data_IF_911204637696
#
_entry.id   IF_911204637696
#
_cell.length_a   1.000
_cell.length_b   1.000
_cell.length_c   1.000
_cell.angle_alpha   90.00
_cell.angle_beta   90.00
_cell.angle_gamma   90.00
#
_symmetry.space_group_name_H-M   'P 1'
#
loop_
_entity.id
_entity.type
_entity.pdbx_description
1 polymer ?
#
# COMPACT_ATOMS: atom_id res chain seq x y z
N UNK A 1 -29.06 -44.99 21.15
CA UNK A 1 -27.20 -44.66 20.84
C UNK A 1 -27.66 -43.03 20.50
N UNK A 2 -27.11 -42.28 21.87
CA UNK A 2 -27.30 -40.97 21.99
C UNK A 2 -26.26 -40.36 21.35
N UNK A 3 -26.70 -39.78 19.98
CA UNK A 3 -25.15 -39.13 19.16
C UNK A 3 -25.16 -37.95 20.01
N UNK A 4 -23.91 -37.20 20.38
CA UNK A 4 -23.63 -36.39 20.93
C UNK A 4 -22.88 -35.24 20.07
N UNK A 5 -23.77 -34.16 19.30
CA UNK A 5 -23.59 -33.35 19.22
C UNK A 5 -22.50 -31.85 19.51
N UNK A 6 -21.19 -32.20 18.83
CA UNK A 6 -19.83 -31.12 19.58
C UNK A 6 -20.27 -30.05 18.38
N UNK A 7 -21.00 -28.72 19.64
CA UNK A 7 -21.03 -27.83 18.96
C UNK A 7 -19.32 -26.90 18.99
N UNK A 8 -18.88 -27.18 17.94
CA UNK A 8 -17.68 -26.20 17.53
C UNK A 8 -17.54 -24.81 17.26
N UNK A 9 -17.52 -24.44 18.64
CA UNK A 9 -17.51 -22.69 18.32
C UNK A 9 -16.53 -21.93 17.57
N UNK A 10 -16.79 -21.33 16.52
CA UNK A 10 -16.53 -20.81 15.16
C UNK A 10 -15.68 -19.68 15.62
N UNK A 11 -15.09 -18.79 16.70
CA UNK A 11 -14.59 -17.69 16.61
C UNK A 11 -14.56 -16.66 15.22
N UNK A 12 -15.63 -16.08 15.20
CA UNK A 12 -15.70 -15.08 13.91
C UNK A 12 -14.98 -13.85 14.40
N UNK A 13 -13.49 -13.81 13.94
CA UNK A 13 -12.93 -12.57 14.13
C UNK A 13 -13.40 -11.28 12.83
N UNK A 14 -14.45 -10.79 14.24
CA UNK A 14 -15.04 -9.54 13.24
C UNK A 14 -14.49 -8.53 12.84
N UNK A 15 -13.72 -8.26 11.70
CA UNK A 15 -13.10 -6.78 11.50
C UNK A 15 -13.38 -6.08 11.53
N UNK A 16 -13.09 -5.58 12.60
CA UNK A 16 -13.59 -3.68 13.24
C UNK A 16 -12.42 -2.83 12.74
N UNK A 17 -12.86 -1.75 11.81
CA UNK A 17 -12.15 -0.86 11.34
C UNK A 17 -12.36 -0.16 12.65
N UNK A 18 -10.69 0.02 13.04
CA UNK A 18 -10.23 1.05 14.54
C UNK A 18 -9.82 2.35 13.95
N UNK A 19 -9.82 3.39 14.46
CA UNK A 19 -9.33 4.47 14.34
C UNK A 19 -7.75 4.11 14.18
N UNK A 20 -6.72 4.55 13.52
CA UNK A 20 -5.39 3.97 13.79
C UNK A 20 -4.56 5.13 14.96
N UNK A 21 -4.16 4.88 16.09
CA UNK A 21 -3.45 5.58 16.87
C UNK A 21 -2.30 6.55 16.24
N UNK A 22 -2.44 7.77 16.95
CA UNK A 22 -1.99 9.21 16.12
C UNK A 22 -0.47 8.99 15.82
N UNK A 23 0.27 8.59 16.92
CA UNK A 23 1.42 7.97 17.14
C UNK A 23 1.78 6.93 16.08
N UNK A 24 0.98 6.17 15.74
CA UNK A 24 1.76 5.12 14.57
C UNK A 24 1.01 5.90 13.54
N UNK A 25 -0.06 6.67 13.23
CA UNK A 25 -0.56 7.47 11.99
C UNK A 25 1.20 8.12 11.67
N UNK A 26 1.27 9.04 12.71
CA UNK A 26 2.67 9.47 12.16
C UNK A 26 4.08 8.97 11.58
N UNK A 27 4.53 7.64 12.34
CA UNK A 27 4.97 6.57 11.94
C UNK A 27 5.50 5.83 10.17
N UNK A 28 3.73 6.09 10.21
CA UNK A 28 3.64 5.26 8.96
C UNK A 28 3.26 6.32 7.82
N UNK A 29 3.17 7.55 8.18
CA UNK A 29 3.79 8.80 7.33
C UNK A 29 4.81 8.91 6.80
N UNK A 30 5.38 8.65 8.19
CA UNK A 30 7.44 9.08 8.04
C UNK A 30 7.90 7.74 6.91
N UNK A 31 7.77 6.80 7.15
CA UNK A 31 7.73 5.46 6.66
C UNK A 31 7.07 5.58 4.83
N UNK A 32 6.31 6.17 4.70
CA UNK A 32 5.27 5.77 3.74
C UNK A 32 6.10 7.14 2.94
N UNK A 33 6.58 8.36 3.25
CA UNK A 33 7.56 9.33 2.65
C UNK A 33 8.92 8.96 2.58
N UNK A 34 9.79 8.09 3.59
CA UNK A 34 10.90 7.07 2.82
C UNK A 34 10.64 6.06 2.07
N UNK A 35 9.38 5.58 1.51
CA UNK A 35 9.12 4.35 0.49
C UNK A 35 9.25 5.30 -0.61
N UNK A 36 8.23 6.79 -0.84
CA UNK A 36 7.97 7.17 -1.94
C UNK A 36 9.51 8.09 -2.16
N UNK A 37 10.60 8.28 -1.64
CA UNK A 37 11.99 9.29 -1.65
C UNK A 37 12.74 8.48 -2.15
N UNK A 38 12.25 6.49 -1.51
CA UNK A 38 12.93 5.76 -2.39
C UNK A 38 12.50 5.48 -3.60
N UNK A 39 11.86 5.59 -4.35
CA UNK A 39 11.33 5.17 -5.73
C UNK A 39 12.00 6.67 -6.43
N UNK A 40 11.61 8.19 -5.84
CA UNK A 40 12.02 8.99 -6.92
C UNK A 40 13.25 9.44 -7.03
N UNK A 41 14.39 8.45 -6.04
CA UNK A 41 15.41 8.64 -5.89
C UNK A 41 16.16 7.23 -6.80
N UNK A 42 15.26 6.71 -7.13
CA UNK A 42 15.87 5.25 -7.87
C UNK A 42 16.72 4.43 -6.95
N UNK A 43 16.36 4.71 -5.33
CA UNK A 43 16.92 3.38 -4.19
C UNK A 43 16.17 2.54 -4.54
N UNK A 44 16.74 1.88 -5.43
CA UNK A 44 15.74 0.65 -5.54
C UNK A 44 16.00 -0.54 -4.31
N UNK A 45 16.77 -0.39 -3.66
CA UNK A 45 17.10 -1.46 -2.35
C UNK A 45 16.43 -1.35 -1.25
N UNK A 46 16.55 0.37 -0.63
CA UNK A 46 15.37 0.99 0.27
C UNK A 46 14.37 1.12 -0.01
N UNK A 47 13.55 1.24 -1.24
CA UNK A 47 12.18 0.37 -2.07
C UNK A 47 11.73 -0.83 -2.01
N UNK A 48 12.65 -1.47 -2.08
CA UNK A 48 12.17 -3.05 -2.49
C UNK A 48 12.23 -3.65 -1.21
N UNK A 49 12.97 -2.67 0.11
CA UNK A 49 13.15 -3.27 1.85
C UNK A 49 11.61 -2.73 2.20
N UNK A 50 11.59 -2.10 1.55
CA UNK A 50 9.79 -1.00 2.26
C UNK A 50 9.06 -2.05 1.93
N UNK A 51 9.04 -2.88 0.46
CA UNK A 51 7.51 -3.06 -0.10
C UNK A 51 7.14 -4.39 0.77
N UNK A 52 5.27 -4.72 0.54
CA UNK A 52 5.09 -5.39 1.13
C UNK A 52 5.60 -7.12 0.47
N UNK A 53 5.50 -8.10 0.87
CA UNK A 53 5.92 -9.33 -0.38
C UNK A 53 4.62 -10.00 -0.96
N UNK A 54 3.57 -9.24 -0.45
CA UNK A 54 2.26 -9.81 -1.21
C UNK A 54 1.98 -9.45 -2.43
N UNK A 55 2.93 -8.13 -2.84
CA UNK A 55 3.20 -8.01 -4.53
C UNK A 55 3.81 -8.73 -5.13
N UNK A 56 4.53 -9.61 -4.83
CA UNK A 56 5.38 -10.37 -5.42
C UNK A 56 4.73 -11.61 -5.83
N UNK A 57 3.41 -11.75 -5.80
CA UNK A 57 2.31 -12.57 -6.09
C UNK A 57 1.85 -12.23 -7.78
N UNK A 58 2.05 -11.01 -7.96
CA UNK A 58 1.70 -10.51 -8.91
C UNK A 58 2.55 -10.70 -10.12
N UNK A 59 3.64 -11.08 -10.06
CA UNK A 59 5.10 -10.92 -10.77
C UNK A 59 5.46 -12.28 -10.88
N UNK A 60 4.93 -13.76 -10.32
CA UNK A 60 5.31 -14.95 -10.09
C UNK A 60 6.48 -15.49 -9.31
N UNK A 61 6.79 -13.94 -7.97
CA UNK A 61 7.33 -14.72 -7.19
C UNK A 61 8.49 -13.38 -7.11
N UNK A 62 9.32 -13.40 -6.37
CA UNK A 62 10.61 -12.55 -5.42
C UNK A 62 11.25 -11.77 -6.59
N UNK A 63 11.90 -12.50 -6.98
CA UNK A 63 12.80 -12.57 -8.20
C UNK A 63 12.57 -11.86 -9.34
N UNK A 64 11.56 -11.74 -10.16
CA UNK A 64 11.10 -11.46 -11.12
C UNK A 64 10.35 -9.74 -10.88
N UNK A 65 9.80 -10.03 -9.20
CA UNK A 65 9.27 -8.44 -9.09
C UNK A 65 10.38 -7.64 -9.00
N UNK A 66 11.69 -7.88 -8.21
CA UNK A 66 12.99 -7.19 -7.79
C UNK A 66 13.56 -6.84 -9.41
N UNK A 67 13.56 -7.57 -9.77
CA UNK A 67 14.03 -7.48 -11.27
C UNK A 67 13.74 -6.37 -12.16
N UNK A 68 11.94 -6.23 -12.31
CA UNK A 68 10.81 -5.02 -13.51
C UNK A 68 11.70 -4.52 -12.56
N UNK A 69 11.49 -3.90 -10.97
CA UNK A 69 11.28 -2.94 -9.77
C UNK A 69 12.75 -2.19 -10.05
N UNK A 70 13.82 -2.72 -9.93
CA UNK A 70 15.33 -2.22 -10.37
C UNK A 70 15.53 -1.68 -11.46
N UNK A 71 14.74 -2.33 -12.82
CA UNK A 71 14.70 -1.79 -14.37
C UNK A 71 14.03 -0.44 -14.54
N UNK A 72 12.96 -0.41 -13.67
CA UNK A 72 11.13 0.66 -14.03
C UNK A 72 12.20 1.58 -13.16
N UNK A 73 12.90 1.00 -11.94
CA UNK A 73 13.42 2.85 -10.99
C UNK A 73 14.66 3.18 -11.90
N UNK A 74 15.00 2.58 -12.39
CA UNK A 74 16.31 3.02 -13.05
C UNK A 74 15.68 3.48 -14.40
N UNK A 75 15.06 3.54 -15.70
CA UNK A 75 14.18 4.10 -15.74
C UNK A 75 13.61 6.01 -15.77
N UNK A 76 13.11 5.54 -14.73
CA UNK A 76 12.13 6.50 -14.07
C UNK A 76 13.13 7.67 -13.38
N UNK A 77 14.34 7.35 -13.15
CA UNK A 77 15.22 8.74 -12.42
C UNK A 77 15.68 9.61 -12.84
N UNK A 78 15.27 10.40 -12.80
CA UNK A 78 15.83 11.66 -13.58
C UNK A 78 14.96 12.11 -14.86
N UNK A 79 13.48 11.66 -14.66
CA UNK A 79 12.66 11.25 -15.78
C UNK A 79 11.70 12.23 -15.32
N UNK A 80 11.34 11.63 -14.31
CA UNK A 80 10.47 12.78 -13.65
C UNK A 80 10.38 13.73 -12.50
N UNK A 81 10.44 14.85 -12.59
CA UNK A 81 10.66 16.04 -11.16
C UNK A 81 9.55 15.97 -10.17
N UNK A 82 9.40 15.80 -9.09
CA UNK A 82 8.36 15.52 -7.98
C UNK A 82 8.77 17.10 -7.41
N UNK A 83 7.70 18.26 -7.99
CA UNK A 83 7.56 19.35 -7.17
C UNK A 83 7.04 19.69 -6.06
N UNK A 84 5.79 18.51 -5.90
CA UNK A 84 5.09 18.74 -4.46
C UNK A 84 4.56 17.57 -4.58
N UNK A 85 5.18 16.76 -3.26
CA UNK A 85 4.14 15.58 -2.39
C UNK A 85 3.64 15.77 -1.28
N UNK A 86 2.18 15.68 -0.74
CA UNK A 86 1.75 15.84 0.56
C UNK A 86 1.22 14.42 0.94
N UNK A 87 1.07 13.87 2.15
CA UNK A 87 0.50 12.99 2.37
C UNK A 87 -0.74 13.31 3.52
N UNK A 88 -1.74 12.63 3.34
CA UNK A 88 -2.88 12.83 4.20
C UNK A 88 -2.94 12.40 5.23
N UNK A 89 -3.99 12.19 6.29
CA UNK A 89 -3.97 11.25 6.90
C UNK A 89 -4.42 9.69 7.23
N UNK A 90 -3.71 8.84 7.13
CA UNK A 90 -3.90 7.82 7.24
C UNK A 90 -5.40 7.41 7.64
N UNK A 91 -5.72 6.40 6.76
CA UNK A 91 -7.60 5.70 6.79
C UNK A 91 -7.42 4.80 8.29
N UNK A 92 -8.53 4.11 8.15
CA UNK A 92 -8.61 3.18 9.30
C UNK A 92 -7.81 1.94 9.57
N UNK A 93 -7.45 1.29 10.63
CA UNK A 93 -7.14 0.25 10.33
C UNK A 93 -7.94 -0.70 10.08
N UNK A 94 -7.18 -1.40 9.62
CA UNK A 94 -8.16 -2.63 9.15
C UNK A 94 -7.35 -4.77 9.85
N UNK A 95 -8.11 -5.22 9.96
CA UNK A 95 -7.20 -6.48 10.47
C UNK A 95 -8.11 -7.20 9.35
N UNK A 96 -7.37 -7.94 9.06
CA UNK A 96 -6.74 -8.82 8.11
C UNK A 96 -6.26 -10.39 8.23
N UNK A 97 -6.89 -11.25 9.01
CA UNK A 97 -5.70 -12.07 9.69
C UNK A 97 -4.64 -11.89 10.72
N UNK A 98 -3.34 -12.28 9.77
CA UNK A 98 -2.49 -11.66 11.02
C UNK A 98 -1.84 -10.18 10.55
N UNK A 99 -2.76 -9.60 9.81
CA UNK A 99 -1.90 -8.54 9.25
C UNK A 99 -3.28 -7.17 9.87
N UNK A 100 -2.21 -5.82 9.71
CA UNK A 100 -2.88 -4.33 10.27
C UNK A 100 -2.48 -4.09 8.67
N UNK A 101 -3.33 -3.18 8.14
CA UNK A 101 -3.58 -2.88 6.96
C UNK A 101 -4.10 -1.45 7.24
N UNK A 102 -3.64 -0.67 6.98
CA UNK A 102 -4.58 0.99 6.43
C UNK A 102 -3.68 1.54 5.36
N UNK A 103 -4.81 2.54 4.66
CA UNK A 103 -4.67 3.42 3.62
C UNK A 103 -3.76 4.80 3.81
N UNK A 104 -2.53 4.79 2.98
CA UNK A 104 -1.72 6.39 3.27
C UNK A 104 -2.30 7.00 2.10
N UNK A 105 -3.13 8.05 1.91
CA UNK A 105 -3.42 9.04 1.17
C UNK A 105 -2.28 10.10 0.72
N UNK A 106 -2.06 10.39 -0.84
CA UNK A 106 -0.93 11.27 -0.88
C UNK A 106 -1.43 11.82 -2.40
N UNK A 107 -1.15 13.06 -2.15
CA UNK A 107 -1.02 13.80 -3.60
C UNK A 107 0.29 14.23 -4.00
N UNK A 108 0.84 14.33 -5.07
CA UNK A 108 1.71 14.69 -5.73
C UNK A 108 1.78 15.36 -7.22
N UNK A 109 2.34 16.43 -7.41
CA UNK A 109 2.64 17.42 -8.23
C UNK A 109 3.89 17.04 -8.79
N UNK A 110 3.99 16.35 -10.30
CA UNK A 110 4.87 15.90 -10.74
C UNK A 110 5.13 16.42 -12.03
N UNK A 111 6.58 16.82 -12.70
CA UNK A 111 6.80 17.39 -13.95
C UNK A 111 7.38 16.19 -15.03
N UNK A 112 7.08 15.52 -15.73
CA UNK A 112 7.27 14.72 -16.88
C UNK A 112 7.68 15.58 -18.26
N UNK A 113 8.52 15.92 -18.56
CA UNK A 113 8.76 16.98 -20.01
C UNK A 113 8.49 18.00 -19.87
N UNK A 114 7.35 18.16 -20.68
CA UNK A 114 6.67 18.76 -20.51
C UNK A 114 5.44 19.58 -20.11
N UNK A 115 4.62 18.04 -20.17
CA UNK A 115 3.35 17.98 -18.96
C UNK A 115 3.96 18.19 -17.39
N UNK A 116 2.50 18.61 -16.91
CA UNK A 116 2.81 18.56 -15.31
C UNK A 116 1.42 17.69 -15.25
N UNK A 117 1.88 16.95 -14.08
CA UNK A 117 0.41 16.18 -13.75
C UNK A 117 0.30 15.79 -12.39
N UNK A 118 -0.70 15.71 -12.09
CA UNK A 118 -1.38 15.35 -10.21
C UNK A 118 -1.64 14.51 -10.69
N UNK A 119 -1.28 13.65 -9.45
CA UNK A 119 -1.66 12.45 -8.93
C UNK A 119 -2.10 12.56 -7.56
N UNK A 120 -3.28 11.78 -7.44
CA UNK A 120 -3.99 11.28 -6.05
C UNK A 120 -3.90 10.13 -5.86
N UNK A 121 -3.34 9.63 -4.67
CA UNK A 121 -3.45 8.24 -4.68
C UNK A 121 -3.09 7.51 -3.30
N UNK A 122 -3.00 6.23 -3.09
CA UNK A 122 -2.37 5.79 -1.65
C UNK A 122 -1.05 4.94 -1.27
N UNK A 123 -0.55 4.84 -0.54
CA UNK A 123 -0.02 3.63 -0.38
C UNK A 123 -1.17 2.54 0.72
N UNK A 124 -0.78 1.04 0.50
CA UNK A 124 -1.05 0.17 1.07
C UNK A 124 -0.71 0.17 2.19
N UNK A 125 -0.37 0.48 3.30
CA UNK A 125 0.41 -0.04 4.56
C UNK A 125 0.26 -0.96 5.28
N UNK A 126 1.08 -1.99 5.41
CA UNK A 126 0.36 -3.74 5.91
C UNK A 126 1.79 -3.59 7.03
N UNK A 127 1.25 -4.20 8.25
CA UNK A 127 2.16 -4.96 9.22
C UNK A 127 1.54 -5.90 9.39
N UNK A 128 2.64 -6.81 10.35
CA UNK A 128 1.81 -8.03 11.20
C UNK A 128 1.42 -7.11 12.34
N UNK A 129 0.25 -8.08 12.81
CA UNK A 129 -1.05 -7.73 14.30
C UNK A 129 0.27 -7.73 15.47
N UNK A 130 0.39 -6.43 16.06
CA UNK A 130 1.27 -6.30 17.09
C UNK A 130 2.74 -5.31 16.40
N UNK A 131 3.29 -5.36 15.66
CA UNK A 131 4.31 -4.96 15.13
C UNK A 131 4.62 -3.68 14.92
N UNK A 132 5.72 -3.22 14.77
CA UNK A 132 5.86 -1.91 14.43
C UNK A 132 6.70 -1.56 12.68
N UNK A 133 6.95 -2.36 12.26
CA UNK A 133 7.75 -2.22 10.81
C UNK A 133 6.69 -2.96 10.04
N UNK A 134 5.98 -1.16 9.62
CA UNK A 134 5.38 -1.37 7.87
C UNK A 134 6.18 -1.42 6.91
N UNK A 135 5.46 -1.92 5.45
CA UNK A 135 5.69 -2.55 4.74
C UNK A 135 4.55 -1.74 3.75
N UNK A 136 4.63 -1.43 2.51
CA UNK A 136 3.88 -0.74 1.20
C UNK A 136 3.93 -1.39 0.51
N UNK A 137 2.48 -1.60 -0.65
CA UNK A 137 2.36 -1.17 -1.79
C UNK A 137 1.79 -0.01 -2.22
N UNK A 138 2.67 0.45 -3.56
CA UNK A 138 2.28 1.70 -4.30
C UNK A 138 0.74 1.01 -4.74
N UNK A 139 -0.42 1.71 -4.84
CA UNK A 139 -1.87 1.69 -5.25
C UNK A 139 -1.64 1.93 -6.75
N UNK A 140 -0.87 2.92 -7.25
CA UNK A 140 -0.85 3.41 -9.13
C UNK A 140 -0.98 2.10 -9.44
N UNK A 141 -0.16 0.85 -9.49
CA UNK A 141 -0.57 -0.55 -10.09
C UNK A 141 -2.07 -0.68 -10.34
N UNK A 142 -2.76 -0.66 -9.04
CA UNK A 142 -4.30 -1.24 -9.10
C UNK A 142 -5.30 -0.18 -9.52
N UNK A 143 -4.76 0.82 -10.01
CA UNK A 143 -5.26 2.19 -10.72
C UNK A 143 -6.65 1.34 -11.80
N UNK A 144 -6.26 0.40 -12.28
CA UNK A 144 -6.85 0.29 -13.68
C UNK A 144 -8.19 -1.52 -13.06
N UNK A 145 -7.38 -2.22 -12.24
CA UNK A 145 -7.64 -3.22 -11.49
C UNK A 145 -7.83 -3.11 -10.16
N UNK A 146 -8.81 -2.05 -9.41
CA UNK A 146 -8.94 -2.45 -7.91
C UNK A 146 -9.41 -3.23 -7.26
N UNK A 147 -10.27 -4.30 -8.17
CA UNK A 147 -9.96 -5.88 -7.40
C UNK A 147 -8.95 -6.96 -6.96
N UNK A 148 -7.67 -6.28 -7.46
CA UNK A 148 -6.10 -6.95 -7.27
C UNK A 148 -6.15 -7.40 -5.16
N UNK A 149 -6.75 -5.74 -4.99
CA UNK A 149 -6.93 -5.32 -3.73
C UNK A 149 -7.27 -6.14 -2.86
N UNK A 150 -8.09 -7.38 -3.17
CA UNK A 150 -9.21 -8.36 -2.64
C UNK A 150 -8.23 -9.61 -2.57
N UNK A 151 -7.14 -9.84 -4.24
CA UNK A 151 -6.33 -11.22 -3.71
C UNK A 151 -5.50 -10.81 -3.22
N UNK A 152 -4.67 -9.26 -2.97
CA UNK A 152 -3.74 -9.57 -2.33
C UNK A 152 -3.91 -9.73 -0.53
N UNK A 153 -5.18 -8.63 -0.51
CA UNK A 153 -5.80 -9.07 1.12
C UNK A 153 -7.19 -9.26 1.42
N UNK A 154 -7.40 -10.81 0.75
CA UNK A 154 -8.78 -11.62 0.91
C UNK A 154 -9.20 -11.19 2.62
N UNK A 155 -8.69 -11.03 3.70
CA UNK A 155 -9.36 -10.50 4.77
C UNK A 155 -10.20 -9.17 5.21
N UNK A 156 -10.00 -8.09 4.10
CA UNK A 156 -10.33 -7.18 4.17
C UNK A 156 -11.75 -7.13 4.24
N UNK A 157 -12.82 -6.14 4.65
CA UNK A 157 -13.85 -5.91 4.44
C UNK A 157 -14.67 -5.79 3.16
N UNK A 158 -15.66 -6.56 2.72
CA UNK A 158 -16.32 -6.36 1.32
C UNK A 158 -16.13 -5.38 1.14
N UNK A 159 -16.74 -4.09 1.88
CA UNK A 159 -16.35 -2.33 1.92
C UNK A 159 -16.32 -1.64 1.96
N UNK A 160 -14.32 -2.35 2.23
CA UNK A 160 -13.20 -1.55 2.16
C UNK A 160 -13.59 0.04 1.34
N UNK A 161 -13.35 1.27 2.03
CA UNK A 161 -13.34 2.82 1.25
C UNK A 161 -11.87 2.66 1.44
N UNK A 162 -11.41 2.79 -0.07
CA UNK A 162 -10.18 3.35 -0.58
C UNK A 162 -9.78 4.73 -0.71
N UNK A 163 -8.75 5.60 -0.83
CA UNK A 163 -8.73 7.21 -1.52
C UNK A 163 -8.15 7.10 -2.75
N UNK A 164 -8.77 8.17 -2.89
CA UNK A 164 -8.92 8.41 -4.56
C UNK A 164 -6.95 7.78 -5.26
N UNK A 165 -7.55 7.35 -6.54
CA UNK A 165 -6.01 6.88 -7.53
C UNK A 165 -6.57 7.25 -8.88
N UNK A 166 -6.31 8.81 -8.84
CA UNK A 166 -6.59 9.42 -10.44
C UNK A 166 -5.16 9.97 -10.72
N UNK A 167 -5.13 10.50 -12.08
CA UNK A 167 -3.94 10.70 -12.70
C UNK A 167 -4.77 11.71 -13.83
N UNK A 168 -4.27 13.70 -13.72
CA UNK A 168 -4.65 14.25 -14.57
C UNK A 168 -3.53 15.32 -14.64
N UNK A 169 -3.46 15.75 -16.16
CA UNK A 169 -2.86 16.70 -16.60
C UNK A 169 -3.25 17.47 -15.95
N UNK A 170 -2.24 18.53 -15.25
CA UNK A 170 -2.43 20.33 -14.99
C UNK A 170 -1.93 21.06 -15.92
N UNK A 171 -2.58 22.35 -16.19
CA UNK A 171 -2.52 23.38 -16.50
C UNK A 171 -1.26 24.15 -15.86
#
# INVERSE_FOLDING_TARGET
MKALTLILASATWVANAASLPDKDAQVVVVQATAYRDAAAKGDADKFLQLTHPAVFTLFGGKEPFEAATRLALKSLAGSNVIEKATFGVPAELHVAGQEEICFVPFVQVARAGDIRIRVESFFIAVRSVGKADWKFIDAAGLRKQPEVLRQLFPGLPEKVVTPPNKVEIVK
#
